data_IF_159605081268
#
_entry.id   IF_159605081268
#
_cell.length_a   1.000
_cell.length_b   1.000
_cell.length_c   1.000
_cell.angle_alpha   90.00
_cell.angle_beta   90.00
_cell.angle_gamma   90.00
#
_symmetry.space_group_name_H-M   'P 1'
#
loop_
_entity.id
_entity.type
_entity.pdbx_description
1 polymer ?
#
# COMPACT_ATOMS: atom_id res chain seq x y z
N UNK A 1 18.13 10.27 -20.97
CA UNK A 1 17.10 10.07 -20.29
C UNK A 1 17.54 11.29 -19.27
N UNK A 2 17.39 12.40 -18.79
CA UNK A 2 17.09 13.30 -17.80
C UNK A 2 16.18 13.88 -17.63
N UNK A 3 15.31 13.96 -16.14
CA UNK A 3 14.85 15.07 -15.27
C UNK A 3 15.30 15.21 -14.30
N UNK A 4 16.15 16.70 -14.13
CA UNK A 4 16.47 17.19 -13.06
C UNK A 4 15.04 17.42 -12.58
N UNK A 5 15.07 17.69 -11.00
CA UNK A 5 14.38 18.53 -9.93
C UNK A 5 14.74 19.80 -10.00
N UNK A 6 13.56 21.07 -10.48
CA UNK A 6 13.56 21.87 -10.16
C UNK A 6 13.07 22.23 -8.71
N UNK A 7 14.34 22.55 -7.57
CA UNK A 7 13.66 23.69 -6.33
C UNK A 7 13.71 25.00 -6.91
N UNK A 8 12.58 25.20 -6.99
CA UNK A 8 12.75 27.01 -6.52
C UNK A 8 12.88 27.23 -5.40
N UNK A 9 13.57 27.73 -4.80
CA UNK A 9 13.76 28.50 -3.41
C UNK A 9 13.76 30.23 -3.45
N UNK A 10 13.32 30.77 -3.80
CA UNK A 10 13.21 32.15 -4.40
C UNK A 10 13.49 32.92 -2.54
N UNK A 11 14.72 33.83 -2.51
CA UNK A 11 15.10 34.85 -1.91
C UNK A 11 15.91 35.75 -2.32
N UNK A 12 15.37 36.78 -2.86
CA UNK A 12 15.77 37.99 -3.13
C UNK A 12 15.09 39.09 -3.79
N UNK A 13 14.88 40.39 -3.22
CA UNK A 13 13.99 41.51 -3.35
C UNK A 13 14.85 42.29 -4.00
N UNK A 14 15.20 42.52 -5.92
CA UNK A 14 15.15 43.73 -6.27
C UNK A 14 14.88 43.20 -7.65
N UNK A 15 14.43 43.00 -8.28
CA UNK A 15 14.29 43.04 -9.74
C UNK A 15 13.06 43.93 -10.68
N UNK A 16 13.94 44.89 -11.06
CA UNK A 16 12.90 45.76 -11.46
C UNK A 16 12.49 45.28 -13.16
N UNK A 17 11.16 45.15 -13.72
CA UNK A 17 11.18 44.69 -15.16
C UNK A 17 9.74 45.86 -15.29
N UNK A 18 9.67 46.75 -16.33
CA UNK A 18 9.05 46.88 -17.67
C UNK A 18 8.70 45.78 -18.30
N UNK A 19 7.58 45.70 -18.04
CA UNK A 19 7.00 44.58 -19.21
C UNK A 19 5.54 43.57 -18.70
N UNK A 20 4.37 44.26 -18.88
CA UNK A 20 3.25 44.19 -18.27
C UNK A 20 2.57 43.90 -19.62
N UNK A 21 2.26 42.27 -19.82
CA UNK A 21 0.99 41.96 -20.29
C UNK A 21 1.23 40.13 -20.40
N UNK A 22 2.41 39.35 -20.46
CA UNK A 22 2.06 38.22 -20.36
C UNK A 22 2.66 36.77 -19.15
N UNK A 23 2.46 37.96 -17.95
CA UNK A 23 2.86 36.94 -16.61
C UNK A 23 1.17 36.77 -16.12
N UNK A 24 0.33 37.21 -16.81
CA UNK A 24 -0.79 37.23 -15.68
C UNK A 24 -1.59 35.76 -15.93
N UNK A 25 -1.36 35.55 -17.46
CA UNK A 25 -2.24 34.03 -17.94
C UNK A 25 -1.42 32.86 -17.80
N UNK A 26 -0.03 33.11 -16.72
CA UNK A 26 0.50 31.95 -16.62
C UNK A 26 0.51 31.71 -15.64
N UNK A 27 -0.16 32.55 -14.08
CA UNK A 27 -0.34 32.58 -13.19
C UNK A 27 -2.10 31.97 -13.08
N UNK A 28 -2.67 31.99 -13.66
CA UNK A 28 -4.15 31.86 -13.32
C UNK A 28 -4.54 30.47 -13.71
N UNK A 29 -3.81 30.03 -15.14
CA UNK A 29 -3.46 28.61 -15.45
C UNK A 29 -3.21 27.62 -14.23
N UNK A 30 -2.45 27.71 -13.37
CA UNK A 30 -1.30 27.04 -12.61
C UNK A 30 -2.27 27.13 -10.66
N UNK A 31 -3.71 28.61 -10.94
CA UNK A 31 -4.21 28.04 -10.13
C UNK A 31 -5.21 27.37 -10.46
N UNK A 32 -5.76 27.28 -11.55
CA UNK A 32 -7.11 26.71 -11.87
C UNK A 32 -6.45 24.90 -12.33
N UNK A 33 -5.46 24.85 -12.18
CA UNK A 33 -4.90 22.87 -12.36
C UNK A 33 -5.32 22.80 -10.60
N UNK A 34 -4.94 23.48 -9.80
CA UNK A 34 -4.90 22.62 -8.77
C UNK A 34 -6.18 22.90 -7.74
N UNK A 35 -7.41 23.55 -8.36
CA UNK A 35 -8.50 23.60 -7.33
C UNK A 35 -9.23 22.63 -8.52
N UNK A 36 -8.72 22.15 -9.53
CA UNK A 36 -9.06 20.80 -10.59
C UNK A 36 -8.94 19.48 -9.41
N UNK A 37 -7.59 19.45 -9.09
CA UNK A 37 -7.45 18.71 -9.01
C UNK A 37 -7.93 18.08 -7.36
N UNK A 38 -8.05 19.24 -6.28
CA UNK A 38 -8.58 18.97 -5.14
C UNK A 38 -10.00 18.98 -5.03
N UNK A 39 -10.85 19.18 -6.33
CA UNK A 39 -12.05 19.00 -6.77
C UNK A 39 -12.49 17.67 -6.79
N UNK A 40 -11.29 16.81 -7.82
CA UNK A 40 -11.46 15.64 -8.07
C UNK A 40 -11.36 14.54 -6.55
N UNK A 41 -10.39 14.90 -5.46
CA UNK A 41 -10.17 14.29 -4.51
C UNK A 41 -10.76 14.64 -3.58
N UNK A 42 -12.00 15.90 -3.36
CA UNK A 42 -13.28 15.61 -2.65
C UNK A 42 -14.56 14.44 -3.18
N UNK A 43 -14.86 14.55 -4.79
CA UNK A 43 -15.07 13.45 -5.10
C UNK A 43 -15.56 12.36 -5.26
N UNK A 44 -13.71 11.66 -5.46
CA UNK A 44 -13.41 10.53 -5.60
C UNK A 44 -13.61 10.51 -3.84
N UNK A 45 -13.16 11.08 -3.00
CA UNK A 45 -13.59 10.35 -1.28
C UNK A 45 -15.06 10.40 -0.99
N UNK A 46 -15.69 11.36 -1.73
CA UNK A 46 -17.29 11.00 -1.07
C UNK A 46 -17.90 9.70 -1.86
N UNK A 47 -17.62 9.28 -3.61
CA UNK A 47 -17.81 8.11 -3.81
C UNK A 47 -17.35 6.98 -3.03
N UNK A 48 -16.31 6.77 -2.63
CA UNK A 48 -15.62 5.72 -1.38
C UNK A 48 -16.27 5.53 -0.63
N UNK A 49 -16.56 6.49 0.13
CA UNK A 49 -17.54 6.22 1.44
C UNK A 49 -18.80 5.88 1.14
N UNK A 50 -19.70 6.56 0.38
CA UNK A 50 -21.01 5.73 -0.31
C UNK A 50 -20.63 4.33 -0.55
N UNK A 51 -19.37 3.63 -1.22
CA UNK A 51 -19.48 2.51 -1.96
C UNK A 51 -19.16 1.74 -0.51
N UNK A 52 -17.83 2.35 0.65
CA UNK A 52 -18.30 1.85 1.58
C UNK A 52 -19.52 1.57 2.58
N UNK A 53 -20.28 2.67 2.74
CA UNK A 53 -21.46 2.41 3.31
C UNK A 53 -22.41 1.55 2.73
N UNK A 54 -22.45 0.96 1.28
CA UNK A 54 -23.15 0.36 0.56
C UNK A 54 -22.69 -1.31 0.48
N UNK A 55 -21.71 -1.42 1.70
CA UNK A 55 -20.98 -2.60 1.59
C UNK A 55 -20.18 -3.12 0.27
N UNK A 56 -19.83 -2.11 -1.00
CA UNK A 56 -19.34 -2.43 -2.07
C UNK A 56 -17.24 -2.41 -1.51
N UNK A 57 -17.17 -3.21 -0.85
CA UNK A 57 -15.48 -3.13 0.02
C UNK A 57 -14.89 -3.10 -1.21
N UNK A 58 -14.86 -3.91 -2.00
CA UNK A 58 -13.57 -3.71 -3.43
C UNK A 58 -13.44 -2.34 -4.07
N UNK A 59 -14.83 -1.93 -4.42
CA UNK A 59 -14.72 -0.45 -5.13
C UNK A 59 -14.35 0.80 -4.48
N UNK A 60 -14.53 0.66 -2.90
CA UNK A 60 -14.03 1.61 -1.48
C UNK A 60 -12.74 1.65 -1.83
N UNK A 61 -12.29 0.10 -1.95
CA UNK A 61 -10.81 0.31 -1.58
C UNK A 61 -10.05 1.13 -2.39
N UNK A 62 -10.31 0.72 -3.94
CA UNK A 62 -9.83 0.98 -5.48
C UNK A 62 -10.07 2.79 -5.12
N UNK A 63 -11.49 3.33 -4.87
CA UNK A 63 -11.55 4.67 -4.96
C UNK A 63 -10.49 5.69 -3.27
N UNK A 64 -10.56 5.14 -1.90
CA UNK A 64 -9.23 5.52 -1.42
C UNK A 64 -8.18 5.31 -1.98
N UNK A 65 -7.48 4.16 -1.90
CA UNK A 65 -6.52 4.30 -3.06
C UNK A 65 -6.29 5.44 -3.93
N UNK A 66 -7.03 5.57 -4.91
CA UNK A 66 -7.04 6.49 -5.99
C UNK A 66 -6.88 7.61 -5.25
N UNK A 67 -7.84 8.47 -4.20
CA UNK A 67 -7.31 9.84 -3.30
C UNK A 67 -5.73 9.77 -2.66
N UNK A 68 -5.13 8.53 -2.20
CA UNK A 68 -4.39 8.70 -1.85
C UNK A 68 -2.83 8.64 -2.49
N UNK A 69 -3.09 8.10 -3.87
CA UNK A 69 -2.60 8.67 -5.08
C UNK A 69 -2.39 9.75 -5.09
N UNK A 70 -3.29 10.30 -5.38
CA UNK A 70 -2.88 11.82 -5.46
C UNK A 70 -2.57 12.82 -4.32
N UNK A 71 -3.43 12.39 -2.93
CA UNK A 71 -3.05 12.91 -2.41
C UNK A 71 -1.95 12.08 -0.69
N UNK A 72 -1.15 11.49 -0.99
CA UNK A 72 -0.43 10.40 -0.06
C UNK A 72 -0.44 10.99 1.83
N UNK A 73 -1.14 12.19 2.03
CA UNK A 73 -1.18 12.64 3.43
C UNK A 73 -2.63 12.68 3.40
N UNK A 74 -3.46 12.22 2.65
CA UNK A 74 -4.96 12.48 3.05
C UNK A 74 -5.53 11.66 4.42
N UNK A 75 -5.56 12.06 5.54
CA UNK A 75 -5.72 11.09 6.79
C UNK A 75 -7.35 10.42 6.63
N UNK A 76 -8.50 11.26 5.55
CA UNK A 76 -9.48 10.55 5.88
C UNK A 76 -9.84 9.48 4.72
N UNK A 77 -9.19 9.49 4.04
CA UNK A 77 -8.94 8.20 2.73
C UNK A 77 -8.14 7.71 3.39
N UNK A 78 -7.12 7.44 4.01
CA UNK A 78 -6.22 6.41 4.97
C UNK A 78 -7.16 5.65 5.96
N UNK A 79 -7.66 6.94 7.28
CA UNK A 79 -8.79 5.43 7.64
C UNK A 79 -10.06 5.34 7.29
N UNK A 80 -10.14 5.74 6.18
CA UNK A 80 -11.34 4.96 4.87
C UNK A 80 -10.43 3.41 4.77
N UNK A 81 -9.61 3.56 4.35
CA UNK A 81 -9.16 2.01 3.84
C UNK A 81 -8.83 1.19 5.15
N UNK A 82 -8.18 2.05 6.34
CA UNK A 82 -7.52 1.58 7.69
C UNK A 82 -9.08 0.50 7.81
N UNK A 83 -10.40 1.41 7.85
CA UNK A 83 -11.63 0.90 8.54
C UNK A 83 -11.89 -0.67 7.11
N UNK A 84 -11.75 -0.51 6.19
CA UNK A 84 -12.22 -1.60 5.65
C UNK A 84 -11.01 -2.72 5.55
N UNK A 85 -9.97 -2.29 5.65
CA UNK A 85 -9.30 -3.73 5.96
C UNK A 85 -9.63 -4.64 7.48
N UNK A 86 -10.05 -3.75 8.25
CA UNK A 86 -10.63 -4.60 9.28
C UNK A 86 -11.99 -5.25 9.41
N UNK A 87 -12.75 -5.09 8.39
CA UNK A 87 -13.86 -5.38 8.18
C UNK A 87 -13.45 -6.50 6.99
N UNK A 88 -13.03 -6.44 5.74
CA UNK A 88 -12.34 -7.54 5.10
C UNK A 88 -11.74 -9.03 5.41
N UNK A 89 -12.21 -9.71 4.36
CA UNK A 89 -11.09 -10.88 4.57
C UNK A 89 -10.37 -10.46 3.69
N UNK A 90 -9.07 -10.72 4.10
CA UNK A 90 -7.95 -10.90 2.77
C UNK A 90 -7.79 -11.79 1.76
N UNK A 91 -7.81 -12.08 0.74
CA UNK A 91 -7.32 -13.19 -0.18
C UNK A 91 -6.29 -13.65 -0.06
N UNK A 92 -5.86 -14.95 -0.36
CA UNK A 92 -4.78 -15.69 -0.08
C UNK A 92 -4.56 -15.69 -1.84
N UNK A 93 -5.23 -15.77 -2.61
CA UNK A 93 -5.17 -16.04 -3.91
C UNK A 93 -4.25 -14.44 -4.89
N UNK A 94 -3.21 -14.56 -4.80
CA UNK A 94 -2.50 -14.06 -4.88
C UNK A 94 -1.42 -13.85 -6.45
N UNK A 95 -0.43 -12.98 -6.83
CA UNK A 95 0.08 -13.57 -8.27
C UNK A 95 1.45 -14.14 -7.50
N UNK A 96 1.73 -13.67 -6.35
CA UNK A 96 2.71 -13.38 -5.65
C UNK A 96 2.88 -15.40 -4.48
N UNK A 97 1.97 -15.71 -4.39
CA UNK A 97 1.29 -16.97 -3.89
C UNK A 97 1.31 -17.56 -5.18
N UNK A 98 0.63 -17.46 -5.69
CA UNK A 98 0.56 -19.23 -7.26
C UNK A 98 1.52 -18.57 -8.03
N UNK A 99 2.56 -17.82 -8.11
CA UNK A 99 4.54 -17.86 -8.40
C UNK A 99 5.10 -19.09 -7.22
N UNK A 100 5.01 -18.68 -5.85
CA UNK A 100 5.71 -19.19 -4.81
C UNK A 100 5.01 -20.80 -4.89
N UNK A 101 4.02 -21.26 -5.13
CA UNK A 101 2.96 -22.33 -5.06
C UNK A 101 3.55 -23.23 -6.33
N UNK A 102 3.86 -22.58 -7.37
CA UNK A 102 4.35 -23.22 -8.58
C UNK A 102 5.33 -23.68 -8.14
N UNK A 103 6.23 -22.47 -7.54
CA UNK A 103 8.17 -22.91 -7.60
C UNK A 103 8.38 -24.22 -6.43
N UNK A 104 7.61 -24.30 -5.89
CA UNK A 104 7.86 -24.94 -4.21
C UNK A 104 7.86 -26.68 -4.39
N UNK A 105 8.37 -27.62 -3.95
CA UNK A 105 8.23 -28.86 -4.04
C UNK A 105 6.30 -29.17 -2.99
N UNK A 106 5.92 -30.37 -4.25
CA UNK A 106 4.58 -31.11 -3.32
C UNK A 106 4.58 -31.33 -1.70
N UNK A 107 5.58 -31.40 -1.51
CA UNK A 107 5.97 -31.60 0.08
C UNK A 107 5.39 -30.13 0.77
N UNK A 108 5.73 -28.95 0.52
CA UNK A 108 4.58 -27.68 1.23
C UNK A 108 3.18 -28.38 1.09
N UNK A 109 3.22 -27.90 2.75
CA UNK A 109 1.69 -27.79 2.60
C UNK A 109 0.71 -26.14 3.07
N UNK A 110 -0.51 -26.06 2.64
CA UNK A 110 -0.64 -24.47 3.42
C UNK A 110 -1.20 -24.31 4.43
N UNK A 111 -0.83 -23.44 5.34
CA UNK A 111 -1.45 -22.52 6.09
C UNK A 111 -1.77 -20.93 5.83
N UNK A 112 -3.25 -21.00 6.73
CA UNK A 112 -3.38 -20.01 6.49
C UNK A 112 -3.87 -18.86 7.74
N UNK A 113 -3.15 -17.29 7.78
CA UNK A 113 -4.04 -16.74 9.17
C UNK A 113 -4.87 -15.47 8.33
N UNK A 114 -5.16 -14.49 9.15
CA UNK A 114 -5.61 -13.47 8.82
C UNK A 114 -4.98 -12.07 7.77
N UNK A 115 -3.54 -12.26 8.14
CA UNK A 115 -2.14 -11.71 6.87
C UNK A 115 -1.52 -12.73 6.60
N UNK A 116 -1.21 -14.25 6.59
CA UNK A 116 -0.63 -14.62 6.07
C UNK A 116 -1.13 -15.97 5.41
N UNK A 117 -0.54 -16.22 4.37
CA UNK A 117 -0.19 -17.56 4.12
C UNK A 117 1.20 -18.10 4.19
N UNK A 118 1.03 -18.79 4.70
CA UNK A 118 2.38 -20.13 5.26
C UNK A 118 2.09 -21.26 4.35
N UNK A 119 3.41 -21.34 3.26
CA UNK A 119 3.44 -22.56 3.01
C UNK A 119 4.72 -23.42 3.60
N UNK A 120 4.72 -24.26 4.15
CA UNK A 120 5.42 -25.40 5.10
C UNK A 120 5.44 -26.60 4.58
N UNK A 121 6.63 -27.42 4.73
CA UNK A 121 6.90 -28.76 4.79
C UNK A 121 7.08 -29.12 6.06
N UNK A 122 7.38 -28.25 7.03
CA UNK A 122 7.48 -28.31 8.64
C UNK A 122 6.53 -28.94 9.45
N UNK A 123 6.56 -29.30 10.80
CA UNK A 123 5.38 -29.97 11.40
C UNK A 123 4.95 -28.82 11.47
N UNK A 124 2.59 -29.13 11.62
CA UNK A 124 1.93 -28.23 11.84
C UNK A 124 1.84 -27.80 13.09
N UNK A 125 2.03 -28.19 14.18
CA UNK A 125 2.46 -27.12 15.21
C UNK A 125 3.46 -26.29 15.46
N UNK A 126 4.52 -26.76 15.01
CA UNK A 126 5.55 -25.44 14.92
C UNK A 126 5.30 -24.51 13.75
N UNK A 127 4.86 -24.74 12.43
CA UNK A 127 4.34 -23.85 11.57
C UNK A 127 3.43 -23.07 12.39
N UNK A 128 2.31 -23.73 13.37
CA UNK A 128 1.10 -22.60 13.51
C UNK A 128 1.84 -21.76 14.61
N UNK A 129 3.04 -22.02 15.26
CA UNK A 129 3.61 -21.21 16.47
C UNK A 129 4.45 -19.53 15.22
N UNK A 130 5.02 -20.17 14.40
CA UNK A 130 5.56 -19.26 13.54
C UNK A 130 4.42 -18.15 12.82
N UNK A 131 3.29 -18.81 12.57
CA UNK A 131 2.34 -17.79 11.93
C UNK A 131 1.92 -17.37 12.95
N UNK A 132 1.61 -17.68 14.19
CA UNK A 132 0.97 -16.81 15.10
C UNK A 132 2.43 -15.58 15.49
N UNK A 133 3.70 -16.05 15.52
CA UNK A 133 4.48 -14.55 15.40
C UNK A 133 4.96 -14.08 14.34
N UNK A 134 4.22 -14.12 13.35
CA UNK A 134 4.29 -13.37 12.03
C UNK A 134 3.17 -12.66 12.28
N UNK A 135 2.01 -13.21 12.78
CA UNK A 135 0.75 -12.07 13.11
C UNK A 135 0.81 -10.86 14.52
N UNK A 136 1.90 -11.49 15.08
CA UNK A 136 2.23 -10.25 16.26
C UNK A 136 3.46 -9.39 15.82
N UNK A 137 3.81 -9.98 15.15
CA UNK A 137 5.18 -9.36 14.77
C UNK A 137 4.38 -8.15 13.56
N UNK A 138 3.60 -8.53 12.91
CA UNK A 138 2.59 -7.47 11.95
C UNK A 138 2.19 -6.20 12.94
N UNK A 139 1.45 -7.03 13.86
CA UNK A 139 1.01 -6.09 14.68
C UNK A 139 1.47 -5.21 15.52
N UNK A 140 2.10 -5.73 15.63
CA UNK A 140 3.60 -4.53 16.49
C UNK A 140 4.24 -3.82 15.99
N UNK A 141 4.64 -4.01 14.20
CA UNK A 141 4.73 -3.33 13.48
C UNK A 141 3.98 -2.14 12.37
N UNK A 142 2.84 -2.32 12.36
CA UNK A 142 1.86 -1.67 12.62
C UNK A 142 1.33 -0.39 13.59
N UNK A 143 1.23 -1.09 14.94
CA UNK A 143 1.51 -0.44 16.20
C UNK A 143 2.47 0.56 16.39
N UNK A 144 3.70 0.81 15.92
CA UNK A 144 5.00 1.25 15.95
C UNK A 144 4.60 2.34 14.58
N UNK A 145 4.25 1.88 13.32
CA UNK A 145 3.65 2.85 12.28
C UNK A 145 2.93 4.19 12.96
N UNK A 146 1.82 3.81 13.15
CA UNK A 146 1.13 4.44 14.13
C UNK A 146 1.99 5.88 15.06
N UNK A 147 2.58 5.16 16.20
CA UNK A 147 3.08 5.73 17.19
C UNK A 147 4.13 6.64 16.22
N UNK A 148 4.57 6.91 15.20
CA UNK A 148 5.80 7.13 14.47
C UNK A 148 5.08 8.46 13.75
N UNK A 149 4.12 8.19 13.07
CA UNK A 149 2.82 9.04 11.91
C UNK A 149 3.36 8.68 10.71
N UNK A 150 3.90 6.96 10.70
CA UNK A 150 4.16 6.40 9.52
C UNK A 150 2.40 5.89 9.00
N UNK A 151 1.97 5.72 7.64
CA UNK A 151 1.14 5.55 7.46
C UNK A 151 0.80 4.25 6.41
N UNK A 152 1.55 3.14 6.51
CA UNK A 152 1.64 2.16 5.57
C UNK A 152 0.05 1.80 4.83
N UNK A 153 0.19 1.54 3.61
CA UNK A 153 -0.90 0.94 3.22
C UNK A 153 -1.60 -0.33 3.35
N UNK A 154 -2.89 -0.42 3.69
CA UNK A 154 -3.36 -1.64 4.40
C UNK A 154 -3.55 -2.98 3.26
N UNK A 155 -3.11 -3.97 3.10
CA UNK A 155 -2.95 -4.98 2.26
C UNK A 155 -3.84 -5.63 1.58
N UNK A 156 -4.02 -5.95 0.51
CA UNK A 156 -4.57 -6.03 -0.58
C UNK A 156 -4.80 -7.80 -0.68
N UNK A 157 -4.10 -8.37 -0.41
CA UNK A 157 -3.72 -10.00 -0.83
C UNK A 157 -3.39 -10.61 1.03
N UNK A 158 -3.14 -11.87 1.54
CA UNK A 158 -2.13 -12.15 2.29
C UNK A 158 -0.62 -11.95 1.80
N UNK A 159 -0.32 -11.81 3.07
CA UNK A 159 1.49 -12.24 2.72
C UNK A 159 2.00 -13.19 2.51
N UNK A 160 2.79 -13.48 1.69
CA UNK A 160 3.46 -14.98 1.60
C UNK A 160 4.43 -15.24 2.45
N UNK A 161 4.91 -16.33 3.10
CA UNK A 161 5.96 -16.90 3.93
C UNK A 161 6.25 -18.21 3.67
N UNK A 162 7.38 -18.52 3.33
CA UNK A 162 7.64 -20.11 3.33
C UNK A 162 8.67 -20.26 4.36
N UNK A 163 8.12 -21.41 5.20
CA UNK A 163 9.02 -21.88 6.01
C UNK A 163 9.76 -23.31 5.82
N UNK A 164 11.25 -23.73 6.13
CA UNK A 164 11.21 -25.02 5.34
C UNK A 164 11.74 -25.32 6.84
N UNK A 165 11.50 -26.74 6.87
CA UNK A 165 12.16 -27.84 8.22
C UNK A 165 13.40 -27.97 8.56
N UNK A 166 14.08 -27.39 7.54
CA UNK A 166 15.68 -27.77 7.61
C UNK A 166 16.43 -26.27 6.56
N UNK A 167 17.70 -25.86 6.98
CA UNK A 167 18.11 -24.90 6.48
C UNK A 167 18.80 -26.02 5.25
N UNK A 168 19.68 -26.96 4.94
CA UNK A 168 20.09 -27.86 4.22
C UNK A 168 18.86 -27.76 3.24
N UNK A 169 17.76 -28.04 2.85
CA UNK A 169 16.55 -28.03 2.07
C UNK A 169 16.41 -26.56 1.78
N UNK A 170 16.14 -25.93 2.15
CA UNK A 170 16.66 -24.12 1.53
C UNK A 170 17.22 -23.82 1.05
N UNK A 171 18.75 -24.53 1.22
CA UNK A 171 19.66 -24.13 0.89
C UNK A 171 20.14 -24.57 -0.44
N UNK A 172 19.61 -26.15 -0.80
CA UNK A 172 19.12 -26.69 -1.72
C UNK A 172 18.38 -25.71 -3.37
N UNK A 173 17.40 -25.80 -2.17
CA UNK A 173 16.29 -24.85 -3.64
C UNK A 173 16.56 -23.81 -4.05
N UNK A 174 17.38 -22.88 -3.08
CA UNK A 174 17.87 -21.31 -3.32
C UNK A 174 19.37 -21.51 -4.10
N UNK A 175 20.22 -22.62 -4.42
CA UNK A 175 20.65 -22.89 -5.87
C UNK A 175 20.42 -23.37 -6.96
N UNK A 176 19.21 -23.83 -6.76
CA UNK A 176 18.22 -24.20 -7.87
C UNK A 176 17.71 -22.99 -8.79
N UNK A 177 16.90 -22.10 -8.02
CA UNK A 177 16.07 -21.02 -8.18
C UNK A 177 16.60 -19.61 -7.95
#
# INVERSE_FOLDING_TARGET
MGNAAFWFRCRDRSFRWKGWTTLAVVSLVALIAIDAGAANVERTLTAARKAAASGRIDEADRLYREVLRLEPQHDAAYEGLVRLDDARALSTDSDVYRATKALLPSSFYTYETRRFVVLSNSDRTWTQSQAERLEQTHHQFMRFCNRIGLKPLPLQHKLVCVLFDDRQDYQTFARQH
#
